data_IF_892805663437
#
_entry.id   IF_892805663437
#
_cell.length_a   1.000
_cell.length_b   1.000
_cell.length_c   1.000
_cell.angle_alpha   90.00
_cell.angle_beta   90.00
_cell.angle_gamma   90.00
#
_symmetry.space_group_name_H-M   'P 1'
#
loop_
_entity.id
_entity.type
_entity.pdbx_description
1 polymer ?
#
# COMPACT_ATOMS: atom_id res chain seq x y z
N UNK A 1 4.28 -44.30 -26.11
CA UNK A 1 5.36 -44.51 -25.44
C UNK A 1 5.91 -42.93 -25.28
N UNK A 2 5.11 -41.67 -24.64
CA UNK A 2 5.98 -40.36 -24.89
C UNK A 2 5.19 -40.16 -23.59
N UNK A 3 5.81 -40.17 -22.57
CA UNK A 3 5.18 -39.45 -20.90
C UNK A 3 5.61 -38.08 -21.14
N UNK A 4 4.51 -37.21 -20.88
CA UNK A 4 4.24 -35.77 -20.54
C UNK A 4 4.70 -35.35 -19.13
N UNK A 5 5.75 -35.23 -19.01
CA UNK A 5 6.72 -34.94 -17.56
C UNK A 5 5.67 -34.12 -16.89
N UNK A 6 5.02 -34.41 -16.19
CA UNK A 6 4.34 -33.69 -14.41
C UNK A 6 4.89 -32.47 -14.17
N UNK A 7 5.08 -30.98 -14.74
CA UNK A 7 4.80 -29.59 -14.44
C UNK A 7 4.27 -30.45 -12.56
N UNK A 8 5.20 -29.96 -11.83
CA UNK A 8 4.24 -29.76 -10.63
C UNK A 8 3.82 -28.61 -10.15
N UNK A 9 2.40 -28.96 -10.10
CA UNK A 9 1.19 -27.83 -9.93
C UNK A 9 0.87 -27.18 -8.71
N UNK A 10 2.67 -26.71 -8.39
CA UNK A 10 2.70 -26.18 -6.58
C UNK A 10 3.62 -24.92 -7.01
N UNK A 11 4.14 -24.24 -8.24
CA UNK A 11 5.29 -22.92 -8.22
C UNK A 11 3.72 -21.79 -8.01
N UNK A 12 3.76 -20.93 -7.31
CA UNK A 12 2.83 -19.76 -7.60
C UNK A 12 3.47 -19.35 -9.20
N UNK A 13 2.79 -18.75 -9.63
CA UNK A 13 3.43 -18.60 -10.98
C UNK A 13 3.95 -16.90 -10.69
N UNK A 14 5.05 -16.60 -11.34
CA UNK A 14 6.16 -15.47 -10.68
C UNK A 14 5.03 -14.47 -10.68
N UNK A 15 4.05 -14.24 -11.61
CA UNK A 15 3.17 -12.73 -11.37
C UNK A 15 2.14 -12.78 -10.63
N UNK A 16 1.52 -13.75 -9.88
CA UNK A 16 0.53 -14.31 -8.36
C UNK A 16 1.49 -13.38 -7.69
N UNK A 17 2.92 -13.48 -7.23
CA UNK A 17 3.77 -13.14 -6.04
C UNK A 17 4.17 -12.20 -6.44
N UNK A 18 3.96 -11.24 -7.25
CA UNK A 18 4.24 -9.52 -7.45
C UNK A 18 3.24 -8.68 -7.41
N UNK A 19 2.16 -9.44 -7.23
CA UNK A 19 0.64 -8.67 -7.25
C UNK A 19 0.57 -8.03 -5.49
N UNK A 20 1.13 -9.33 -4.72
CA UNK A 20 0.99 -9.02 -3.31
C UNK A 20 2.44 -7.89 -2.73
N UNK A 21 3.32 -7.84 -2.91
CA UNK A 21 4.63 -7.26 -2.73
C UNK A 21 4.09 -5.62 -2.45
N UNK A 22 4.23 -5.39 -1.37
CA UNK A 22 4.27 -3.87 -1.07
C UNK A 22 5.50 -2.95 -2.44
N UNK A 23 5.20 -1.92 -2.71
CA UNK A 23 5.83 -1.38 -3.06
C UNK A 23 5.63 0.48 -2.58
N UNK A 24 6.84 1.19 -2.95
CA UNK A 24 6.70 2.30 -2.57
C UNK A 24 6.11 3.27 -3.50
N UNK A 25 5.21 4.13 -3.10
CA UNK A 25 4.01 4.90 -4.09
C UNK A 25 4.36 6.25 -3.92
N UNK A 26 4.81 7.14 -5.02
CA UNK A 26 5.42 8.37 -4.49
C UNK A 26 3.91 9.89 -4.22
N UNK A 27 2.92 9.29 -5.42
CA UNK A 27 1.72 10.50 -5.45
C UNK A 27 1.04 9.95 -4.35
N UNK A 28 1.12 10.59 -3.20
CA UNK A 28 0.41 10.03 -2.01
C UNK A 28 -1.07 11.12 -1.96
N UNK A 29 -1.59 12.09 -2.90
CA UNK A 29 -3.16 12.71 -3.16
C UNK A 29 -3.33 11.39 -3.63
N UNK A 30 -3.07 10.93 -4.49
CA UNK A 30 -3.76 9.12 -4.71
C UNK A 30 -3.92 8.33 -4.09
N UNK A 31 -3.73 8.29 -2.65
CA UNK A 31 -3.43 7.56 -1.59
C UNK A 31 -4.52 7.29 -0.34
N UNK A 32 -5.22 8.78 -0.88
CA UNK A 32 -6.86 9.16 0.27
C UNK A 32 -7.36 8.21 0.25
N UNK A 33 -7.81 7.45 1.41
CA UNK A 33 -9.27 7.05 1.64
C UNK A 33 -8.34 5.03 1.14
N UNK A 34 -6.79 4.88 1.27
CA UNK A 34 -6.37 3.58 1.17
C UNK A 34 -5.46 3.36 2.40
N UNK A 35 -5.28 2.06 3.11
CA UNK A 35 -4.75 1.34 3.81
C UNK A 35 -3.45 1.39 3.50
N UNK A 36 -2.33 2.08 3.95
CA UNK A 36 -1.19 1.55 3.56
C UNK A 36 -0.07 1.50 4.52
N UNK A 37 1.47 0.90 4.03
CA UNK A 37 2.18 0.61 4.85
C UNK A 37 3.43 2.26 5.60
N UNK A 38 3.77 2.43 6.46
CA UNK A 38 4.21 3.88 6.93
C UNK A 38 5.52 3.14 7.12
N UNK A 39 6.52 3.54 6.29
CA UNK A 39 8.00 3.72 6.29
C UNK A 39 8.99 4.99 6.41
N UNK A 40 9.77 4.92 7.55
CA UNK A 40 10.60 6.20 7.38
C UNK A 40 12.31 5.64 7.42
N UNK A 41 12.94 6.26 6.48
CA UNK A 41 13.76 5.74 6.39
C UNK A 41 14.30 4.47 5.89
N UNK A 42 13.30 3.81 5.49
CA UNK A 42 13.44 2.25 4.88
C UNK A 42 12.87 1.44 6.17
N UNK A 43 12.72 2.03 7.46
CA UNK A 43 12.34 1.57 8.91
C UNK A 43 10.48 1.22 8.51
N UNK A 44 9.86 0.45 8.74
CA UNK A 44 8.84 -0.02 9.07
C UNK A 44 7.82 0.97 10.06
N UNK A 45 7.03 2.26 10.27
CA UNK A 45 6.22 2.54 11.47
C UNK A 45 5.32 2.20 11.92
N UNK A 46 4.35 1.70 11.03
CA UNK A 46 2.81 1.35 10.91
C UNK A 46 2.35 0.94 9.57
N UNK A 47 0.88 0.32 9.76
CA UNK A 47 0.07 0.14 8.69
C UNK A 47 -0.81 0.92 9.29
N UNK A 48 -1.84 2.04 7.97
CA UNK A 48 -2.49 2.80 8.61
C UNK A 48 -2.96 3.26 7.72
N UNK A 49 -4.32 4.09 7.71
CA UNK A 49 -5.62 4.55 6.77
C UNK A 49 -4.94 6.60 6.58
N UNK A 50 -5.00 6.29 5.22
CA UNK A 50 -4.91 7.68 4.58
C UNK A 50 -5.96 8.52 4.98
N UNK A 51 -5.99 9.42 5.93
CA UNK A 51 -7.33 10.30 5.80
C UNK A 51 -7.25 11.30 5.00
N UNK A 52 -6.02 12.10 5.06
CA UNK A 52 -6.07 13.24 3.82
C UNK A 52 -4.65 13.26 3.33
N UNK A 53 -4.89 13.97 2.46
CA UNK A 53 -2.88 13.91 1.69
C UNK A 53 -2.94 15.60 0.66
N UNK A 54 -2.00 16.43 1.05
CA UNK A 54 -1.70 17.94 0.06
C UNK A 54 -2.19 17.32 -1.34
N UNK A 55 -2.61 18.22 -2.13
CA UNK A 55 -2.65 17.73 -3.35
C UNK A 55 -1.22 18.02 -4.34
N UNK A 56 -0.24 18.32 -3.59
CA UNK A 56 1.47 17.99 -4.54
C UNK A 56 1.39 16.42 -4.14
N UNK A 57 0.67 15.87 -2.80
CA UNK A 57 1.02 14.63 -2.36
C UNK A 57 2.32 14.66 -1.72
N UNK A 58 3.35 15.65 -0.61
CA UNK A 58 4.16 15.73 0.29
C UNK A 58 3.92 15.45 1.25
N UNK A 59 2.78 15.90 1.93
CA UNK A 59 2.23 15.45 3.07
C UNK A 59 1.01 14.87 3.23
N UNK A 60 1.12 13.67 4.14
CA UNK A 60 -0.24 12.82 4.52
C UNK A 60 -0.40 12.52 5.66
N UNK A 61 -2.03 12.67 6.12
CA UNK A 61 -2.42 12.73 7.27
C UNK A 61 -2.68 10.92 7.79
N UNK A 62 -2.07 10.13 8.75
CA UNK A 62 -2.37 8.86 8.94
C UNK A 62 -3.44 9.00 9.86
N UNK A 63 -4.93 8.20 10.16
CA UNK A 63 -6.12 7.81 11.09
C UNK A 63 -5.43 7.62 11.79
N UNK A 64 -5.76 7.64 13.45
CA UNK A 64 -5.84 6.95 14.57
C UNK A 64 -6.34 5.47 14.65
N UNK A 65 -5.76 4.70 14.98
CA UNK A 65 -6.32 3.27 15.16
C UNK A 65 -5.68 2.97 16.03
N UNK A 66 -6.38 2.29 17.38
CA UNK A 66 -6.68 1.87 18.23
C UNK A 66 -5.55 2.86 19.00
N UNK A 67 -4.53 2.53 19.67
CA UNK A 67 -4.07 3.14 20.45
C UNK A 67 -2.85 4.41 20.18
N UNK A 68 -3.05 4.26 18.48
CA UNK A 68 -2.20 5.17 17.77
C UNK A 68 -2.71 6.15 17.57
N UNK A 69 -2.21 7.50 17.64
CA UNK A 69 -2.73 8.65 17.56
C UNK A 69 -2.75 9.36 15.79
N UNK A 70 -3.49 10.36 15.23
CA UNK A 70 -3.16 10.52 13.75
C UNK A 70 -1.65 11.17 13.90
N UNK A 71 -1.53 10.79 12.78
CA UNK A 71 0.51 12.01 12.77
C UNK A 71 -0.15 12.16 11.41
N UNK A 72 0.29 13.35 11.21
CA UNK A 72 1.23 14.22 9.79
C UNK A 72 2.02 13.32 9.58
N UNK A 73 2.61 12.99 8.26
CA UNK A 73 4.29 12.63 7.55
C UNK A 73 4.19 13.64 6.48
N UNK A 74 5.77 14.10 6.22
CA UNK A 74 6.52 14.55 5.22
C UNK A 74 7.21 13.44 3.78
N UNK A 75 7.48 14.01 3.12
CA UNK A 75 8.56 13.35 1.97
C UNK A 75 10.25 13.87 2.18
N UNK A 76 10.02 14.88 2.72
CA UNK A 76 11.18 15.87 3.77
C UNK A 76 11.79 15.35 4.91
N UNK A 77 11.01 15.11 5.61
CA UNK A 77 11.36 14.02 6.73
C UNK A 77 11.78 12.50 6.53
N UNK A 78 11.76 12.31 5.31
CA UNK A 78 12.00 11.36 5.27
C UNK A 78 11.18 9.64 5.05
N UNK A 79 9.55 10.23 4.78
CA UNK A 79 8.58 9.25 5.07
C UNK A 79 8.59 8.55 3.65
N UNK A 80 7.92 7.31 3.66
CA UNK A 80 7.81 6.48 2.36
C UNK A 80 6.20 6.13 2.38
N UNK A 81 5.56 6.02 1.56
CA UNK A 81 4.29 5.00 1.84
C UNK A 81 4.26 3.95 0.92
N UNK A 82 4.00 3.09 1.03
CA UNK A 82 4.44 1.59 0.95
C UNK A 82 2.67 1.03 0.34
N UNK A 83 2.40 0.60 -0.65
CA UNK A 83 0.85 -0.15 -1.18
C UNK A 83 0.80 -1.15 -2.03
N UNK A 84 0.43 -2.29 -1.40
CA UNK A 84 0.15 -3.62 -2.54
C UNK A 84 -0.87 -3.05 -3.83
N UNK A 85 -0.67 -4.09 -4.90
CA UNK A 85 -1.74 -3.72 -6.16
C UNK A 85 -3.23 -4.09 -5.49
N UNK A 86 -3.86 -4.76 -4.65
CA UNK A 86 -4.87 -4.95 -4.08
C UNK A 86 -5.36 -4.15 -3.34
N UNK A 87 -4.66 -3.10 -2.52
CA UNK A 87 -5.08 -1.80 -1.68
C UNK A 87 -4.93 -0.83 -2.53
N UNK A 88 -4.72 -0.53 -3.71
CA UNK A 88 -5.16 0.11 -4.73
C UNK A 88 -6.31 0.00 -5.67
N UNK A 89 -6.68 -1.50 -5.35
CA UNK A 89 -7.55 -1.74 -6.52
C UNK A 89 -8.68 -1.62 -4.88
N UNK A 90 -8.93 -1.64 -4.16
CA UNK A 90 -9.97 -1.53 -2.79
C UNK A 90 -10.30 -0.38 -2.53
N UNK A 91 -9.39 0.68 -2.94
CA UNK A 91 -10.01 2.14 -3.10
C UNK A 91 -11.06 2.42 -4.43
N UNK A 92 -11.43 1.31 -5.36
CA UNK A 92 -12.43 1.85 -6.16
C UNK A 92 -13.83 0.78 -5.54
N UNK A 93 -13.74 0.18 -4.66
CA UNK A 93 -14.79 -0.54 -4.01
C UNK A 93 -15.73 0.43 -2.90
N UNK A 94 -14.59 1.09 -2.35
CA UNK A 94 -15.31 1.63 -1.03
C UNK A 94 -15.45 3.59 -1.22
N UNK A 95 -16.17 3.80 -2.04
CA UNK A 95 -16.49 5.31 -2.45
C UNK A 95 -17.95 4.93 -2.27
N UNK A 96 -18.50 5.29 -0.86
CA UNK A 96 -20.19 5.51 -0.48
C UNK A 96 -20.36 6.49 -1.08
N UNK A 97 -21.78 6.67 -1.97
CA UNK A 97 -22.00 7.59 -2.81
C UNK A 97 -22.42 8.94 -2.04
N UNK A 98 -22.11 10.24 -2.10
CA UNK A 98 -22.01 11.46 -1.58
C UNK A 98 -22.70 12.05 -2.53
#
# INVERSE_FOLDING_TARGET
MQGNPRVPVNEPEPEAAEIHRPYPFMEWSMLVGAVVDVRREGVFVRTGFVEDATPSGDTAWIAADGLDRRIMIEKSAGYVLWITAEQLQLRRVHQPSR
#
